data_IF_976233142210
#
_entry.id   IF_976233142210
#
_cell.length_a   1.000
_cell.length_b   1.000
_cell.length_c   1.000
_cell.angle_alpha   90.00
_cell.angle_beta   90.00
_cell.angle_gamma   90.00
#
_symmetry.space_group_name_H-M   'P 1'
#
loop_
_entity.id
_entity.type
_entity.pdbx_description
1 polymer ?
#
# COMPACT_ATOMS: atom_id res chain seq x y z
N UNK A 1 40.49 -14.57 -8.30
CA UNK A 1 38.98 -14.14 -7.84
C UNK A 1 37.98 -14.33 -8.57
N UNK A 2 37.22 -15.29 -8.35
CA UNK A 2 36.17 -15.66 -9.71
C UNK A 2 34.56 -14.86 -9.23
N UNK A 3 34.30 -13.77 -9.95
CA UNK A 3 32.75 -12.92 -10.03
C UNK A 3 32.15 -13.72 -10.09
N UNK A 4 30.99 -14.52 -9.34
CA UNK A 4 30.00 -15.34 -9.29
C UNK A 4 29.01 -14.61 -10.30
N UNK A 5 28.77 -14.46 -11.46
CA UNK A 5 27.43 -14.29 -12.25
C UNK A 5 26.17 -15.27 -12.33
N UNK A 6 25.67 -15.15 -10.75
CA UNK A 6 24.65 -15.89 -10.32
C UNK A 6 23.21 -14.98 -10.58
N UNK A 7 23.24 -14.44 -11.84
CA UNK A 7 21.79 -13.76 -11.84
C UNK A 7 20.95 -13.32 -12.77
N UNK A 8 20.84 -14.51 -13.80
CA UNK A 8 20.16 -14.26 -14.80
C UNK A 8 18.71 -15.06 -14.43
N UNK A 9 18.76 -16.26 -14.04
CA UNK A 9 18.23 -17.40 -13.51
C UNK A 9 16.80 -17.10 -12.44
N UNK A 10 18.03 -16.21 -11.55
CA UNK A 10 16.59 -15.66 -10.41
C UNK A 10 15.83 -14.50 -10.75
N UNK A 11 16.31 -13.61 -11.80
CA UNK A 11 15.14 -12.62 -11.92
C UNK A 11 14.40 -13.03 -12.70
N UNK A 12 14.65 -13.99 -13.82
CA UNK A 12 13.56 -14.80 -14.76
C UNK A 12 12.61 -15.28 -13.93
N UNK A 13 13.13 -16.55 -12.78
CA UNK A 13 11.82 -17.07 -11.66
C UNK A 13 11.46 -15.90 -11.49
N UNK A 14 11.85 -14.88 -11.03
CA UNK A 14 10.63 -13.93 -9.94
C UNK A 14 10.05 -13.08 -10.99
N UNK A 15 10.42 -12.65 -12.32
CA UNK A 15 9.37 -12.14 -13.19
C UNK A 15 8.43 -13.37 -13.55
N UNK A 16 8.40 -14.41 -13.83
CA UNK A 16 7.77 -15.69 -13.65
C UNK A 16 6.31 -15.56 -12.96
N UNK A 17 7.43 -15.41 -11.38
CA UNK A 17 6.53 -15.32 -10.28
C UNK A 17 5.73 -14.57 -10.22
N UNK A 18 5.81 -13.41 -10.79
CA UNK A 18 5.08 -12.04 -10.99
C UNK A 18 3.91 -12.16 -12.02
N UNK A 19 4.41 -12.51 -12.95
CA UNK A 19 3.05 -12.66 -14.10
C UNK A 19 1.99 -13.58 -13.83
N UNK A 20 2.33 -15.10 -13.03
CA UNK A 20 1.74 -15.90 -12.47
C UNK A 20 1.04 -15.60 -11.27
N UNK A 21 1.46 -14.14 -10.45
CA UNK A 21 0.74 -13.20 -9.19
C UNK A 21 -0.48 -12.24 -9.64
N UNK A 22 -0.11 -11.55 -10.95
CA UNK A 22 -1.22 -10.64 -11.53
C UNK A 22 -1.98 -12.05 -12.45
N UNK A 23 -1.84 -12.85 -12.97
CA UNK A 23 -2.83 -13.45 -13.75
C UNK A 23 -3.81 -14.06 -12.15
N UNK A 24 -3.31 -14.49 -11.35
CA UNK A 24 -4.11 -14.80 -9.98
C UNK A 24 -4.73 -13.46 -9.31
N UNK A 25 -4.25 -12.52 -9.10
CA UNK A 25 -5.02 -11.68 -8.67
C UNK A 25 -6.13 -11.47 -9.81
N UNK A 26 -6.04 -10.97 -10.93
CA UNK A 26 -6.87 -11.00 -11.97
C UNK A 26 -8.17 -12.07 -11.35
N UNK A 27 -7.93 -13.23 -11.39
CA UNK A 27 -9.07 -14.36 -10.73
C UNK A 27 -9.42 -14.14 -9.69
N UNK A 28 -8.64 -13.35 -8.85
CA UNK A 28 -8.98 -13.11 -7.62
C UNK A 28 -10.36 -12.01 -7.76
N UNK A 29 -10.57 -11.36 -8.53
CA UNK A 29 -11.09 -10.18 -8.66
C UNK A 29 -13.03 -10.67 -9.18
N UNK A 30 -12.82 -11.53 -9.72
CA UNK A 30 -14.38 -12.56 -10.60
C UNK A 30 -15.29 -12.70 -10.30
N UNK A 31 -15.24 -12.64 -8.30
CA UNK A 31 -16.38 -12.83 -7.24
C UNK A 31 -16.67 -11.46 -7.22
N UNK A 32 -16.33 -10.72 -6.97
CA UNK A 32 -16.66 -9.10 -6.45
C UNK A 32 -17.08 -7.96 -7.76
N UNK A 33 -16.65 -8.77 -8.76
CA UNK A 33 -17.40 -8.25 -10.22
C UNK A 33 -18.61 -8.82 -10.43
N UNK A 34 -18.98 -10.00 -10.00
CA UNK A 34 -19.93 -10.57 -10.45
C UNK A 34 -21.29 -9.78 -9.57
N UNK A 35 -20.43 -9.88 -7.60
CA UNK A 35 -21.57 -9.32 -7.19
C UNK A 35 -21.68 -7.73 -7.01
N UNK A 36 -21.10 -6.89 -7.98
CA UNK A 36 -21.10 -5.58 -8.24
C UNK A 36 -21.85 -5.65 -8.95
N UNK A 37 -21.95 -6.15 -10.14
CA UNK A 37 -23.11 -6.21 -10.71
C UNK A 37 -24.24 -6.83 -10.73
N UNK A 38 -24.35 -8.12 -9.78
CA UNK A 38 -25.56 -8.19 -9.33
C UNK A 38 -25.91 -7.48 -8.52
N UNK A 39 -25.55 -6.46 -7.60
CA UNK A 39 -25.74 -5.16 -6.95
C UNK A 39 -26.23 -4.37 -7.74
N UNK A 40 -25.83 -3.84 -8.71
CA UNK A 40 -26.11 -3.09 -9.68
C UNK A 40 -27.39 -3.07 -10.38
N UNK A 41 -27.86 -4.21 -10.34
CA UNK A 41 -29.07 -4.41 -11.41
C UNK A 41 -30.46 -4.61 -9.82
N UNK A 42 -30.20 -4.39 -8.57
CA UNK A 42 -31.20 -4.50 -7.83
C UNK A 42 -31.32 -2.89 -7.31
N UNK A 43 -32.96 -2.98 -6.83
CA UNK A 43 -33.31 -1.58 -7.01
C UNK A 43 -32.54 -1.40 -5.67
N UNK A 44 -32.44 -0.12 -5.35
CA UNK A 44 -31.93 0.81 -3.79
C UNK A 44 -32.74 1.57 -3.27
N UNK A 45 -33.06 1.28 -2.40
CA UNK A 45 -34.22 1.58 -1.62
C UNK A 45 -33.71 3.48 -0.72
N UNK A 46 -32.42 3.48 -1.30
CA UNK A 46 -31.55 4.72 -0.42
C UNK A 46 -31.27 5.59 -1.44
N UNK A 47 -30.96 6.81 -1.48
CA UNK A 47 -30.32 8.34 -1.96
C UNK A 47 -28.90 7.27 -2.58
N UNK A 48 -28.99 7.14 -3.83
CA UNK A 48 -27.95 6.93 -4.13
C UNK A 48 -26.42 7.93 -4.58
N UNK A 49 -25.41 7.36 -3.59
CA UNK A 49 -24.08 8.44 -3.98
C UNK A 49 -24.06 8.38 -5.54
N UNK A 50 -23.65 8.76 -6.32
CA UNK A 50 -23.34 8.96 -7.43
C UNK A 50 -21.97 7.54 -7.55
N UNK A 51 -21.98 6.90 -8.84
CA UNK A 51 -21.45 5.69 -8.72
C UNK A 51 -19.65 5.88 -8.53
N UNK A 52 -18.90 6.53 -8.96
CA UNK A 52 -17.83 7.53 -8.12
C UNK A 52 -17.59 8.19 -7.26
N UNK A 53 -18.50 8.23 -6.30
CA UNK A 53 -18.34 8.58 -5.22
C UNK A 53 -17.40 8.02 -4.04
N UNK A 54 -16.95 6.70 -4.56
CA UNK A 54 -16.17 6.03 -3.82
C UNK A 54 -14.40 6.43 -4.26
N UNK A 55 -14.48 7.50 -5.08
CA UNK A 55 -13.31 8.10 -5.40
C UNK A 55 -13.12 9.18 -5.48
N UNK A 56 -13.72 9.79 -4.71
CA UNK A 56 -14.12 11.48 -4.50
C UNK A 56 -13.72 11.56 -2.75
N UNK A 57 -12.86 12.41 -2.29
CA UNK A 57 -12.35 12.58 -1.11
C UNK A 57 -13.39 12.42 0.47
N UNK A 58 -13.93 12.77 -0.49
CA UNK A 58 -15.42 12.58 0.65
C UNK A 58 -15.33 11.13 1.39
N UNK A 59 -15.91 10.33 0.14
CA UNK A 59 -15.86 8.89 0.53
C UNK A 59 -14.68 8.02 0.55
N UNK A 60 -13.54 8.24 -0.16
CA UNK A 60 -12.19 7.64 -0.47
C UNK A 60 -11.89 7.20 0.97
N UNK A 61 -11.58 5.84 0.83
CA UNK A 61 -10.07 5.50 2.11
C UNK A 61 -9.45 4.32 1.54
N UNK A 62 -9.45 4.05 -0.01
CA UNK A 62 -9.32 2.68 -0.01
C UNK A 62 -7.94 2.62 -0.16
N UNK A 63 -7.44 1.44 0.09
CA UNK A 63 -6.14 1.18 0.03
C UNK A 63 -5.78 -0.14 -1.18
N UNK A 64 -4.45 -0.04 -1.55
CA UNK A 64 -4.03 -1.09 -2.40
C UNK A 64 -2.71 -2.05 -1.86
N UNK A 65 -2.39 -2.95 -2.31
CA UNK A 65 -1.32 -3.79 -2.08
C UNK A 65 -0.41 -3.35 -3.13
N UNK A 66 1.06 -4.01 -2.54
CA UNK A 66 1.95 -3.70 -3.88
C UNK A 66 1.87 -4.18 -5.26
N UNK A 67 1.42 -5.47 -5.59
CA UNK A 67 0.65 -6.46 -6.60
C UNK A 67 -0.20 -5.37 -7.14
N UNK A 68 -0.88 -4.82 -6.80
CA UNK A 68 -2.02 -4.04 -7.38
C UNK A 68 -1.70 -3.19 -8.00
N UNK A 69 -0.67 -2.00 -7.13
CA UNK A 69 -0.34 -0.93 -7.52
C UNK A 69 1.15 -1.16 -9.26
N UNK A 70 1.77 -2.66 -8.57
CA UNK A 70 2.30 -2.88 -10.20
C UNK A 70 1.35 -3.64 -11.46
N UNK A 71 0.08 -3.91 -10.63
CA UNK A 71 -0.69 -3.83 -11.81
C UNK A 71 -1.71 -2.65 -12.45
N UNK A 72 -1.93 -1.92 -11.83
CA UNK A 72 -2.47 -1.01 -12.41
C UNK A 72 -1.01 0.01 -13.42
N UNK A 73 0.09 -0.17 -12.51
CA UNK A 73 0.84 0.66 -13.26
C UNK A 73 1.56 0.32 -14.95
N UNK A 74 1.06 -1.20 -14.64
CA UNK A 74 1.28 -1.77 -16.34
C UNK A 74 0.19 -1.59 -16.83
N UNK A 75 -0.81 -1.68 -16.23
CA UNK A 75 -2.09 -1.30 -17.26
C UNK A 75 -2.74 0.57 -17.75
N UNK A 76 -1.80 0.99 -17.06
CA UNK A 76 -1.33 2.32 -17.53
C UNK A 76 -0.04 2.44 -18.66
N UNK A 77 0.62 1.50 -18.72
CA UNK A 77 2.00 1.38 -19.46
C UNK A 77 1.16 0.49 -21.03
N UNK A 78 0.56 -0.35 -20.75
CA UNK A 78 0.32 -1.53 -21.62
C UNK A 78 -0.96 -1.26 -22.80
N UNK A 79 -2.46 -1.02 -21.95
CA UNK A 79 -3.00 -1.11 -22.42
C UNK A 79 -3.84 0.62 -23.33
N UNK A 80 -4.14 0.05 -24.31
CA UNK A 80 -4.00 1.23 -25.45
C UNK A 80 -5.08 2.37 -25.16
N UNK A 81 -6.50 2.26 -24.37
CA UNK A 81 -7.45 3.36 -23.99
C UNK A 81 -6.44 4.57 -22.38
N UNK A 82 -5.63 3.72 -22.07
CA UNK A 82 -5.09 4.41 -20.99
C UNK A 82 -3.77 5.22 -21.45
N UNK A 83 -3.04 4.66 -22.77
CA UNK A 83 -1.68 5.12 -23.60
C UNK A 83 -1.96 6.84 -23.53
N UNK A 84 -0.94 7.57 -22.87
CA UNK A 84 -1.12 8.94 -23.22
C UNK A 84 -1.64 9.66 -21.90
N UNK A 85 -1.90 8.67 -20.83
CA UNK A 85 -2.81 9.24 -19.43
C UNK A 85 -1.74 9.17 -18.32
N UNK A 86 -0.84 8.54 -18.52
CA UNK A 86 0.39 8.61 -17.20
C UNK A 86 0.71 10.17 -17.00
N UNK A 87 0.84 10.92 -17.55
CA UNK A 87 0.69 12.24 -17.07
C UNK A 87 -0.01 13.28 -15.87
N UNK A 88 -1.20 13.08 -16.32
CA UNK A 88 -2.61 13.17 -15.75
C UNK A 88 -2.74 12.54 -14.50
N UNK A 89 -2.63 11.30 -14.92
CA UNK A 89 -2.85 10.73 -13.63
C UNK A 89 -1.39 10.73 -12.83
N UNK A 90 0.20 10.96 -13.23
CA UNK A 90 1.10 11.51 -11.92
C UNK A 90 0.70 12.94 -11.34
N UNK A 91 0.47 13.72 -12.17
CA UNK A 91 -0.49 15.23 -11.69
C UNK A 91 -1.33 14.90 -10.79
N UNK A 92 -2.49 14.18 -10.62
CA UNK A 92 -2.75 14.02 -9.71
C UNK A 92 -2.94 13.16 -8.41
N UNK A 93 -2.02 12.27 -8.64
CA UNK A 93 -0.96 11.40 -7.44
C UNK A 93 -0.45 12.33 -7.09
N UNK A 94 0.09 13.54 -7.17
CA UNK A 94 1.37 14.43 -6.85
C UNK A 94 0.42 15.65 -5.71
N UNK A 95 -1.06 15.87 -6.25
CA UNK A 95 -1.83 16.62 -5.75
C UNK A 95 -2.33 16.19 -4.02
N UNK A 96 -2.31 14.86 -4.42
CA UNK A 96 -2.83 13.83 -3.00
C UNK A 96 -1.55 13.85 -2.37
N UNK A 97 -0.83 13.59 -2.78
CA UNK A 97 0.99 12.90 -2.23
C UNK A 97 0.92 14.50 -0.82
N UNK A 98 0.54 15.10 -1.50
CA UNK A 98 1.14 16.53 -0.80
C UNK A 98 0.60 16.77 0.71
N UNK A 99 -0.36 16.02 0.85
CA UNK A 99 -1.03 15.82 2.29
C UNK A 99 -1.57 14.33 2.61
N UNK A 100 -1.04 13.43 2.08
CA UNK A 100 -0.61 12.42 2.48
C UNK A 100 0.17 12.01 3.45
N UNK A 101 -0.12 11.52 4.26
CA UNK A 101 1.02 10.88 5.44
C UNK A 101 1.54 9.75 5.04
N UNK A 102 2.87 9.17 5.08
CA UNK A 102 3.17 7.53 4.79
C UNK A 102 3.33 6.73 5.65
N UNK A 103 1.99 6.11 5.91
CA UNK A 103 1.22 4.86 6.74
C UNK A 103 -0.04 4.17 6.36
N UNK A 104 0.08 3.66 6.77
CA UNK A 104 -1.17 1.95 6.32
C UNK A 104 -2.76 2.78 7.28
N UNK A 105 -2.84 3.21 8.13
CA UNK A 105 -3.64 3.96 8.07
C UNK A 105 -4.93 4.73 7.37
N UNK A 106 -6.60 4.09 7.48
CA UNK A 106 -6.92 4.61 6.23
C UNK A 106 -7.35 6.73 6.34
N UNK A 107 -6.63 7.22 4.88
CA UNK A 107 -6.78 8.72 5.06
C UNK A 107 -7.43 8.68 3.96
N UNK A 108 -8.26 10.21 3.73
CA UNK A 108 -9.08 10.63 2.75
C UNK A 108 -8.23 11.14 1.48
N UNK A 109 -8.39 10.90 0.33
CA UNK A 109 -7.98 11.49 -0.99
C UNK A 109 -9.17 11.35 -2.48
N UNK A 110 -9.04 12.25 -3.03
CA UNK A 110 -9.18 12.11 -4.43
C UNK A 110 -8.70 10.99 -5.26
N UNK A 111 -9.20 10.19 -6.34
CA UNK A 111 -8.25 8.80 -6.33
C UNK A 111 -7.64 9.61 -8.01
N UNK A 112 -7.02 9.24 -8.30
CA UNK A 112 -5.76 9.56 -9.08
C UNK A 112 -6.61 8.84 -10.52
N UNK A 113 -7.24 7.79 -10.24
CA UNK A 113 -7.08 7.29 -11.13
C UNK A 113 -9.53 7.52 -11.75
N UNK A 114 -9.67 8.52 -11.35
CA UNK A 114 -10.83 9.09 -11.53
C UNK A 114 -11.22 10.14 -12.61
N UNK A 115 -11.54 9.82 -13.91
CA UNK A 115 -11.63 10.81 -14.78
C UNK A 115 -12.62 11.01 -15.62
N UNK A 116 -13.60 12.28 -15.50
CA UNK A 116 -15.12 12.24 -16.05
C UNK A 116 -16.31 11.51 -15.73
N UNK A 117 -15.79 11.44 -13.96
CA UNK A 117 -16.77 10.44 -13.57
C UNK A 117 -16.79 8.78 -13.70
N UNK A 118 -15.75 8.57 -14.37
CA UNK A 118 -15.23 7.15 -14.36
C UNK A 118 -13.94 6.14 -13.84
N UNK A 119 -13.72 5.34 -13.29
CA UNK A 119 -12.87 4.92 -13.18
C UNK A 119 -11.69 4.19 -14.14
N UNK A 120 -10.88 4.92 -14.30
CA UNK A 120 -10.08 4.28 -15.45
C UNK A 120 -9.24 3.18 -15.80
N UNK A 121 -8.99 2.18 -14.56
CA UNK A 121 -8.70 0.94 -14.42
C UNK A 121 -9.66 0.07 -14.13
N UNK A 122 -11.30 0.51 -14.37
CA UNK A 122 -12.65 -0.28 -13.99
C UNK A 122 -12.36 -1.49 -14.87
N UNK A 123 -12.26 -1.97 -15.64
CA UNK A 123 -12.36 -2.98 -16.38
C UNK A 123 -10.82 -3.99 -16.27
N UNK A 124 -9.66 -3.45 -16.08
CA UNK A 124 -8.36 -3.84 -16.49
C UNK A 124 -7.47 -4.08 -15.03
N UNK A 125 -7.88 -3.46 -13.95
CA UNK A 125 -6.86 -3.02 -13.09
C UNK A 125 -7.52 -2.87 -11.79
N UNK A 126 -8.45 -3.10 -11.37
CA UNK A 126 -9.37 -2.07 -10.17
C UNK A 126 -9.45 -3.03 -9.20
N UNK A 127 -9.01 -2.51 -8.06
CA UNK A 127 -8.14 -2.78 -6.72
C UNK A 127 -9.66 -3.86 -6.32
N UNK A 128 -9.37 -4.67 -5.14
CA UNK A 128 -10.26 -5.82 -4.89
C UNK A 128 -10.87 -5.05 -3.95
N UNK A 129 -10.38 -4.02 -3.15
CA UNK A 129 -11.18 -2.95 -2.07
C UNK A 129 -12.02 -1.79 -3.15
N UNK A 130 -12.00 -1.99 -4.20
CA UNK A 130 -12.80 -1.00 -5.19
C UNK A 130 -13.80 -1.81 -5.63
N UNK A 131 -13.69 -3.01 -5.46
CA UNK A 131 -14.80 -3.88 -6.06
C UNK A 131 -15.75 -4.38 -5.16
N UNK A 132 -15.45 -4.35 -3.96
CA UNK A 132 -15.59 -4.39 -2.71
C UNK A 132 -16.14 -3.17 -2.23
N UNK A 133 -16.56 -1.96 -2.96
CA UNK A 133 -17.28 -0.95 -2.44
C UNK A 133 -18.66 -0.96 -2.81
N UNK A 134 -19.56 -0.73 -1.76
CA UNK A 134 -20.94 -1.15 -2.20
C UNK A 134 -21.26 -0.92 -0.36
N UNK A 135 -21.70 1.00 -0.09
CA UNK A 135 -22.74 1.22 1.07
C UNK A 135 -23.91 0.59 1.07
N UNK A 136 -24.22 0.14 2.63
CA UNK A 136 -24.74 -0.69 3.27
C UNK A 136 -25.18 -1.95 3.04
N UNK A 137 -24.25 -2.36 2.13
CA UNK A 137 -24.34 -3.90 2.10
C UNK A 137 -22.77 -4.46 2.40
N UNK A 138 -22.87 -6.02 3.07
CA UNK A 138 -21.80 -6.61 2.83
C UNK A 138 -21.57 -7.55 1.83
N UNK A 139 -20.62 -8.15 1.67
CA UNK A 139 -20.09 -9.07 0.29
C UNK A 139 -20.37 -10.87 0.54
N UNK A 140 -20.26 -11.00 -0.26
CA UNK A 140 -20.29 -12.78 -0.06
C UNK A 140 -18.99 -13.61 0.68
N UNK A 141 -19.04 -14.93 1.52
CA UNK A 141 -17.89 -15.12 1.81
C UNK A 141 -17.12 -15.49 0.69
N UNK A 142 -17.09 -15.29 -0.64
CA UNK A 142 -16.45 -15.70 -1.88
C UNK A 142 -15.69 -14.07 -2.14
N UNK A 143 -16.93 -13.45 -2.08
CA UNK A 143 -16.47 -11.53 -1.73
C UNK A 143 -15.02 -11.93 -0.86
N UNK A 144 -15.37 -12.11 0.34
CA UNK A 144 -14.08 -11.77 1.62
C UNK A 144 -13.09 -12.93 1.22
N UNK A 145 -13.35 -14.11 0.60
CA UNK A 145 -11.65 -15.37 0.41
C UNK A 145 -11.31 -14.18 -1.22
N UNK A 146 -11.57 -13.36 -1.72
CA UNK A 146 -10.89 -12.26 -2.70
C UNK A 146 -9.82 -11.57 -2.62
N UNK A 147 -10.19 -11.19 -0.85
CA UNK A 147 -9.51 -10.22 -0.28
C UNK A 147 -8.23 -10.66 0.65
N UNK A 148 -8.54 -12.06 0.85
CA UNK A 148 -7.49 -13.05 1.67
C UNK A 148 -6.77 -13.41 0.32
N UNK A 149 -6.99 -13.89 -0.29
CA UNK A 149 -6.12 -14.70 -1.94
C UNK A 149 -5.39 -13.41 -2.35
N UNK A 150 -5.91 -12.23 -2.27
CA UNK A 150 -4.97 -10.97 -2.53
C UNK A 150 -3.94 -10.68 -1.58
N UNK A 151 -3.86 -10.79 -0.08
CA UNK A 151 -3.29 -11.20 0.30
C UNK A 151 -2.21 -12.30 0.66
N UNK A 152 -2.70 -13.33 0.53
CA UNK A 152 -1.71 -14.43 0.35
C UNK A 152 -0.75 -14.26 -0.47
N UNK A 153 -1.16 -13.47 -2.08
CA UNK A 153 -0.72 -13.62 -3.50
C UNK A 153 0.76 -12.09 -2.91
N UNK A 154 0.53 -11.35 -2.15
CA UNK A 154 1.47 -10.23 -1.58
C UNK A 154 2.27 -11.28 -0.72
N UNK A 155 2.17 -11.98 0.20
CA UNK A 155 2.77 -12.14 1.11
C UNK A 155 3.80 -13.59 0.10
N UNK A 156 3.60 -14.28 -0.16
CA UNK A 156 4.12 -15.15 -0.95
C UNK A 156 5.15 -14.36 -2.30
N UNK A 157 4.89 -13.19 -2.63
CA UNK A 157 5.97 -12.61 -3.57
C UNK A 157 6.92 -11.89 -2.66
N UNK A 158 6.20 -11.34 -1.60
CA UNK A 158 6.78 -10.28 -0.75
C UNK A 158 7.44 -10.52 0.23
N UNK A 159 7.16 -11.51 0.69
CA UNK A 159 7.70 -11.73 2.39
C UNK A 159 7.54 -11.06 3.28
N UNK A 160 6.12 -10.44 3.59
CA UNK A 160 5.70 -9.63 4.58
C UNK A 160 6.43 -8.22 4.38
N UNK A 161 7.24 -7.75 3.32
CA UNK A 161 7.83 -6.67 2.65
C UNK A 161 6.77 -6.33 2.10
N UNK A 162 5.49 -6.36 1.58
CA UNK A 162 4.72 -5.56 0.96
C UNK A 162 3.74 -4.70 2.14
N UNK A 163 2.91 -3.85 2.12
CA UNK A 163 2.14 -2.79 2.94
C UNK A 163 0.73 -2.12 2.14
N UNK A 164 -0.60 -2.63 2.84
CA UNK A 164 -1.75 -1.56 2.56
C UNK A 164 -1.92 -0.55 2.25
N UNK A 165 -1.32 0.65 1.64
CA UNK A 165 -1.57 2.02 1.60
C UNK A 165 -2.56 2.55 0.54
N UNK A 166 -2.72 3.85 0.75
CA UNK A 166 -3.88 4.85 0.34
C UNK A 166 -2.80 4.68 -1.56
N UNK A 167 -3.94 4.74 -2.31
CA UNK A 167 -3.72 4.32 -3.77
C UNK A 167 -2.36 5.67 -4.29
N UNK A 168 -2.75 6.89 -4.14
CA UNK A 168 -1.23 7.76 -4.26
C UNK A 168 -0.42 7.22 -4.01
N UNK A 169 0.13 6.84 -2.78
CA UNK A 169 0.66 6.40 -1.95
C UNK A 169 1.66 5.38 -2.98
N UNK A 170 0.94 4.28 -2.90
CA UNK A 170 1.28 3.01 -3.36
C UNK A 170 1.73 3.21 -4.79
N UNK A 171 0.98 3.49 -5.48
CA UNK A 171 1.16 4.23 -7.42
C UNK A 171 2.49 5.05 -7.69
N UNK A 172 2.96 6.07 -6.69
CA UNK A 172 3.90 6.82 -6.50
C UNK A 172 5.37 6.29 -6.59
N UNK A 173 5.45 4.49 -5.98
CA UNK A 173 6.99 3.72 -6.43
C UNK A 173 7.17 3.23 -7.28
N UNK A 174 5.83 2.95 -8.61
CA UNK A 174 5.30 2.42 -9.71
C UNK A 174 5.92 3.25 -10.64
N UNK A 175 5.07 4.38 -10.76
CA UNK A 175 4.77 5.51 -12.01
C UNK A 175 5.56 6.71 -11.65
N UNK A 176 6.19 7.59 -10.80
CA UNK A 176 6.58 7.99 -10.10
C UNK A 176 8.59 7.75 -10.66
N UNK A 177 9.05 8.83 -11.05
CA UNK A 177 10.52 9.04 -10.93
C UNK A 177 11.02 9.37 -9.92
N UNK A 178 11.82 9.27 -9.75
CA UNK A 178 12.58 9.63 -8.28
C UNK A 178 12.76 11.36 -7.89
N UNK A 179 12.78 11.74 -9.48
CA UNK A 179 13.05 13.70 -9.61
C UNK A 179 11.71 14.05 -9.30
N UNK A 180 10.04 13.43 -9.60
CA UNK A 180 9.04 13.94 -9.48
C UNK A 180 8.59 13.46 -7.88
N UNK A 181 9.30 13.18 -7.19
CA UNK A 181 9.39 12.84 -5.71
C UNK A 181 9.03 14.26 -5.18
N UNK A 182 8.00 15.23 -4.52
CA UNK A 182 7.91 16.02 -4.43
C UNK A 182 7.95 16.20 -2.34
N UNK A 183 8.71 16.60 -2.18
CA UNK A 183 9.42 16.41 -0.45
C UNK A 183 8.24 17.34 0.03
N UNK A 184 6.89 16.29 0.63
CA UNK A 184 5.73 16.81 1.09
C UNK A 184 6.22 17.40 2.42
N UNK A 185 5.63 18.51 3.01
CA UNK A 185 5.70 19.31 4.11
C UNK A 185 5.66 18.33 5.63
N UNK A 186 5.73 17.12 5.72
CA UNK A 186 5.98 16.34 6.64
C UNK A 186 7.52 15.57 6.45
N UNK A 187 8.21 15.91 5.32
CA UNK A 187 9.98 15.35 5.88
C UNK A 187 9.56 13.72 5.08
N UNK A 188 8.17 13.39 4.47
CA UNK A 188 8.51 11.68 4.05
C UNK A 188 9.11 11.59 2.81
N UNK A 189 10.28 11.55 2.63
CA UNK A 189 10.54 10.56 1.34
C UNK A 189 10.05 9.52 1.23
N UNK A 190 9.39 9.23 0.06
CA UNK A 190 9.06 7.89 -0.57
C UNK A 190 9.88 6.91 -0.88
N UNK A 191 11.26 6.59 0.05
CA UNK A 191 12.19 5.89 -0.27
C UNK A 191 11.92 4.44 -0.62
N UNK A 192 12.39 4.84 -2.32
CA UNK A 192 12.22 3.10 -2.54
C UNK A 192 13.67 2.76 -2.00
N UNK A 193 13.55 1.07 -1.96
CA UNK A 193 14.56 0.21 -1.21
C UNK A 193 15.75 0.91 -1.11
N UNK A 194 16.11 1.77 -0.29
CA UNK A 194 18.18 1.52 -0.29
C UNK A 194 18.06 0.55 0.71
N UNK A 195 19.34 -0.38 -0.01
CA UNK A 195 19.54 -1.88 1.28
C UNK A 195 19.94 -0.87 1.99
N UNK A 196 19.07 -1.55 3.28
CA UNK A 196 19.74 -0.80 4.76
C UNK A 196 21.11 -1.37 5.12
N UNK A 197 21.92 -0.23 5.05
CA UNK A 197 22.96 -0.91 5.69
C UNK A 197 22.86 -1.44 7.14
N UNK A 198 23.58 -2.20 7.34
CA UNK A 198 23.80 -3.31 8.41
C UNK A 198 24.09 -2.07 9.81
N UNK A 199 23.05 -1.22 10.52
CA UNK A 199 23.75 -0.63 11.54
C UNK A 199 24.79 -1.49 12.41
N UNK A 200 25.76 -1.47 12.15
CA UNK A 200 27.22 -2.42 13.20
C UNK A 200 26.51 -2.27 14.62
N UNK A 201 26.47 -3.43 15.20
CA UNK A 201 25.56 -3.37 16.67
C UNK A 201 26.79 -2.45 17.46
N UNK A 202 26.53 -1.15 18.47
CA UNK A 202 27.36 -0.36 19.13
C UNK A 202 28.27 -1.28 19.79
N UNK A 203 29.65 -1.17 19.57
CA UNK A 203 30.45 -2.40 20.21
C UNK A 203 30.52 -2.49 22.41
N UNK A 204 30.56 -3.28 22.44
CA UNK A 204 30.24 -3.71 24.03
C UNK A 204 31.60 -2.90 24.38
N UNK A 205 31.06 -2.19 25.33
CA UNK A 205 31.99 -1.27 26.60
C UNK A 205 32.15 -2.53 27.77
N UNK A 206 32.61 -3.24 27.44
CA UNK A 206 33.60 -3.95 28.41
C UNK A 206 34.36 -3.08 29.48
N UNK A 207 34.13 -3.04 30.34
CA UNK A 207 34.76 -2.87 31.77
C UNK A 207 36.44 -1.95 32.13
N UNK A 208 36.07 -0.69 32.58
CA UNK A 208 36.88 -0.68 33.49
C UNK A 208 36.34 -0.89 35.13
N UNK A 209 37.15 -1.61 36.11
CA UNK A 209 37.22 -1.31 37.49
C UNK A 209 37.86 -0.73 37.75
N UNK A 210 37.80 -0.40 39.28
CA UNK A 210 38.26 -0.10 40.70
C UNK A 210 38.44 1.66 40.22
N UNK A 211 37.81 2.44 42.00
CA UNK A 211 37.50 1.64 43.20
C UNK A 211 37.97 2.79 43.93
N UNK A 212 37.45 2.97 45.20
CA UNK A 212 37.39 3.16 46.49
C UNK A 212 37.45 4.91 46.70
N UNK A 213 37.04 5.59 47.50
CA UNK A 213 36.29 5.28 48.84
C UNK A 213 35.36 6.10 49.52
N UNK A 214 34.91 5.69 50.62
CA UNK A 214 34.33 6.74 52.27
C UNK A 214 33.54 7.76 52.14
N UNK A 215 32.42 7.73 52.96
CA UNK A 215 31.82 8.44 54.10
C UNK A 215 30.79 9.55 53.43
N UNK A 216 29.12 9.61 54.02
CA UNK A 216 29.27 9.32 55.63
C UNK A 216 27.84 9.78 55.72
N UNK A 217 26.83 8.90 56.56
CA UNK A 217 25.67 9.30 57.42
C UNK A 217 24.13 9.11 56.54
N UNK A 218 23.34 8.76 57.71
CA UNK A 218 22.02 9.46 57.75
C UNK A 218 20.97 8.15 57.11
N UNK A 219 20.40 7.89 58.16
CA UNK A 219 19.23 7.32 58.41
C UNK A 219 18.35 8.06 59.17
N UNK A 220 16.83 7.96 59.09
CA UNK A 220 15.96 6.39 58.91
C UNK A 220 14.15 6.86 58.48
N UNK A 221 14.07 6.38 57.98
CA UNK A 221 12.89 5.80 57.46
C UNK A 221 11.31 5.99 58.83
N UNK A 222 9.98 5.87 58.79
CA UNK A 222 9.68 5.62 57.79
C UNK A 222 7.33 6.29 57.64
N UNK A 223 6.73 6.24 56.93
CA UNK A 223 5.67 6.82 57.47
C UNK A 223 4.08 6.25 56.40
N UNK A 224 3.77 5.70 56.62
CA UNK A 224 2.03 5.33 56.44
C UNK A 224 1.30 5.84 54.97
N UNK A 225 0.45 4.36 55.24
CA UNK A 225 -1.04 4.44 54.99
C UNK A 225 -2.15 5.38 54.40
N UNK A 226 -2.61 5.30 53.15
CA UNK A 226 -3.77 5.33 53.80
C UNK A 226 -4.72 6.65 52.18
N UNK A 227 -5.62 6.46 51.10
CA UNK A 227 -7.02 6.11 51.55
C UNK A 227 -7.14 4.54 50.04
#
# INVERSE_FOLDING_TARGET
MARKKRKPAKMLAQARALEEGLHSLDRSRGPLFKEMEEFAREPVQVEEDPPHACCTRAKNKMRITDLEAIDIARAIAEKSHLKGRRKQIVERMAQSIGYLKDTEDHQRYDCPLLEDGLCLVHKVAKPIACLAWNPGRDYSDDGWRSFERRDRLNESLFRGQWSLKAIPLQLARFLMEETELVDGPCGSTLRRNAPRKKVAAPPDTQGVRKGASRSSRGGPTPSRRGR
#
